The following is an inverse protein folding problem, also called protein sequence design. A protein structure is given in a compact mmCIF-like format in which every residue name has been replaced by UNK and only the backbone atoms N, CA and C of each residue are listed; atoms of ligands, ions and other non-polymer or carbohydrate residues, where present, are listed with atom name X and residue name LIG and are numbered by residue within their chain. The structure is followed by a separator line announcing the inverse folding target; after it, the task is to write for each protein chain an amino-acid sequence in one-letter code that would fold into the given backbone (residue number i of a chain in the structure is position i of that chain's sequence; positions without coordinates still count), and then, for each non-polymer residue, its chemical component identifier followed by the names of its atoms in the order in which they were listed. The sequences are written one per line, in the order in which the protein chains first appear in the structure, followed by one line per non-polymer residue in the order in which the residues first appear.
data_IF_851427729971
#
_entry.id   IF_851427729971
#
_cell.length_a   1.000
_cell.length_b   1.000
_cell.length_c   1.000
_cell.angle_alpha   90.00
_cell.angle_beta   90.00
_cell.angle_gamma   90.00
#
_symmetry.space_group_name_H-M   'P 1'
#
loop_
_entity.id
_entity.type
_entity.pdbx_description
1 polymer ?
#
# COMPACT_ATOMS: atom_id res chain seq x y z
N UNK A 1 1.61 12.73 10.52
CA UNK A 1 1.44 11.34 10.91
C UNK A 1 1.96 11.34 12.82
N UNK A 2 1.26 10.85 13.31
CA UNK A 2 1.04 10.77 14.79
C UNK A 2 1.28 9.39 15.00
N UNK A 3 1.97 9.59 16.28
CA UNK A 3 2.78 8.38 16.65
C UNK A 3 2.06 8.03 18.49
N UNK A 4 1.18 6.98 18.56
CA UNK A 4 0.74 6.52 19.99
C UNK A 4 1.57 5.52 20.27
N UNK A 5 2.18 5.58 21.53
CA UNK A 5 2.66 4.32 22.61
C UNK A 5 1.59 3.47 22.97
N UNK A 6 0.94 1.71 23.09
CA UNK A 6 0.01 1.07 22.87
C UNK A 6 -0.48 1.04 24.29
N UNK A 7 0.40 1.34 25.03
CA UNK A 7 0.39 1.77 26.77
C UNK A 7 -0.60 3.02 26.93
N UNK A 8 -0.42 3.89 26.23
CA UNK A 8 -1.20 5.31 26.80
C UNK A 8 -2.45 5.39 25.22
N UNK A 9 -2.47 4.80 24.36
CA UNK A 9 -4.26 4.51 23.96
C UNK A 9 -5.07 3.60 24.90
N UNK A 10 -5.70 4.72 25.68
CA UNK A 10 -6.64 4.58 26.64
C UNK A 10 -7.91 4.78 25.81
N UNK A 11 -8.21 5.97 25.21
CA UNK A 11 -9.59 5.98 24.33
C UNK A 11 -9.61 5.00 23.70
N UNK A 12 -10.90 4.79 23.07
CA UNK A 12 -12.00 3.73 22.65
C UNK A 12 -11.56 3.68 20.97
N UNK A 13 -11.53 2.88 20.02
CA UNK A 13 -11.12 2.77 18.96
C UNK A 13 -11.91 3.99 18.26
N UNK A 14 -13.31 3.95 18.36
CA UNK A 14 -13.91 5.33 18.04
C UNK A 14 -13.48 6.51 18.20
N UNK A 15 -12.68 6.78 18.97
CA UNK A 15 -12.54 7.96 19.71
C UNK A 15 -10.87 8.28 18.41
N UNK A 16 -10.14 7.63 18.24
CA UNK A 16 -9.42 7.61 17.41
C UNK A 16 -9.50 7.52 15.89
N UNK A 17 -10.62 7.12 15.50
CA UNK A 17 -11.56 7.04 14.54
C UNK A 17 -11.64 8.06 14.12
N UNK A 18 -12.43 8.92 15.56
CA UNK A 18 -13.03 10.56 15.08
C UNK A 18 -11.89 11.51 14.93
N UNK A 19 -10.65 10.97 15.71
CA UNK A 19 -9.61 11.85 15.46
C UNK A 19 -8.71 11.47 14.48
N UNK A 20 -8.80 10.71 13.64
CA UNK A 20 -7.85 10.54 12.60
C UNK A 20 -8.65 11.27 11.28
N UNK A 21 -7.88 12.09 10.68
CA UNK A 21 -8.40 13.38 10.15
C UNK A 21 -7.69 12.72 8.65
N UNK A 22 -6.72 13.26 7.96
CA UNK A 22 -5.35 13.08 6.75
C UNK A 22 -4.28 12.18 7.60
N UNK A 23 -4.07 12.41 8.72
CA UNK A 23 -3.03 11.64 9.43
C UNK A 23 -2.71 10.40 9.82
N UNK A 24 -2.10 9.51 8.72
CA UNK A 24 -2.40 8.07 9.92
C UNK A 24 -1.59 8.22 11.04
N UNK A 25 -2.31 7.28 12.33
CA UNK A 25 -1.49 6.78 13.80
C UNK A 25 -1.08 5.70 13.55
N UNK A 26 0.29 5.54 13.82
CA UNK A 26 1.36 4.49 14.23
C UNK A 26 1.22 4.23 15.60
N UNK A 27 0.47 3.02 15.86
CA UNK A 27 0.63 2.51 17.35
C UNK A 27 2.05 1.72 17.35
N UNK A 28 2.59 1.98 18.33
CA UNK A 28 4.14 1.43 18.71
C UNK A 28 4.01 0.52 20.45
N UNK A 29 4.76 -0.60 20.20
CA UNK A 29 5.38 -1.00 21.89
C UNK A 29 6.93 -0.76 21.96
N UNK A 30 7.16 0.27 23.02
CA UNK A 30 8.38 0.94 22.99
C UNK A 30 8.58 2.04 21.54
N UNK A 31 10.22 1.97 20.83
CA UNK A 31 9.73 2.67 19.87
C UNK A 31 9.83 1.79 18.59
N UNK A 32 8.80 0.33 18.51
CA UNK A 32 8.73 -0.57 17.39
C UNK A 32 7.22 0.01 17.03
N UNK A 33 6.83 0.33 15.45
CA UNK A 33 5.51 0.05 14.90
C UNK A 33 4.93 -1.35 15.29
N UNK A 34 3.80 -1.15 15.22
CA UNK A 34 3.00 -2.80 15.56
C UNK A 34 1.63 -3.10 14.65
N UNK A 35 1.03 -1.28 14.70
CA UNK A 35 -0.06 -1.52 13.78
C UNK A 35 -0.07 0.32 13.74
N UNK A 36 -1.03 0.49 12.41
CA UNK A 36 -1.77 1.51 11.92
C UNK A 36 -2.52 1.66 11.84
N UNK A 37 -3.25 2.52 12.26
CA UNK A 37 -4.72 3.59 11.95
C UNK A 37 -4.76 4.22 10.99
N UNK A 38 -5.04 3.85 9.48
CA UNK A 38 -5.16 4.53 8.14
C UNK A 38 -6.66 5.32 8.02
N UNK A 39 -6.65 6.81 7.56
CA UNK A 39 -7.80 6.97 6.94
C UNK A 39 -8.07 6.70 5.82
N UNK A 40 -8.89 6.29 4.95
CA UNK A 40 -9.18 5.80 4.00
C UNK A 40 -9.84 6.42 3.05
N UNK A 41 -9.41 8.03 2.89
CA UNK A 41 -9.50 8.97 2.12
C UNK A 41 -8.65 8.64 0.47
N UNK A 42 -9.55 8.41 -0.65
CA UNK A 42 -9.36 8.10 -1.71
C UNK A 42 -8.17 6.39 -2.01
N UNK A 43 -8.93 6.19 -1.23
CA UNK A 43 -7.70 4.80 -0.89
C UNK A 43 -8.71 3.82 -1.04
N UNK A 44 -9.09 2.83 -2.13
CA UNK A 44 -9.64 1.44 -2.22
C UNK A 44 -9.28 0.55 -0.77
N UNK A 45 -10.09 -0.62 -0.86
CA UNK A 45 -9.66 -1.87 0.08
C UNK A 45 -8.48 -2.73 -0.88
N UNK A 46 -8.62 -2.82 -2.08
CA UNK A 46 -8.06 -3.01 -3.00
C UNK A 46 -6.59 -2.91 -3.15
N UNK A 47 -6.45 -1.19 -2.98
CA UNK A 47 -5.11 -0.94 -3.31
C UNK A 47 -4.30 -1.11 -2.23
N UNK A 48 -4.92 -1.10 -0.81
CA UNK A 48 -4.52 -1.24 0.63
C UNK A 48 -3.85 -2.78 1.03
N UNK A 49 -4.65 -3.46 -0.14
CA UNK A 49 -4.42 -5.03 -0.03
C UNK A 49 -3.10 -5.38 -0.81
N UNK A 50 -3.12 -4.48 -1.90
CA UNK A 50 -2.08 -5.21 -2.81
C UNK A 50 -0.79 -4.45 -2.34
N UNK A 51 -0.95 -3.28 -1.75
CA UNK A 51 0.57 -2.12 -0.93
C UNK A 51 1.08 -3.44 0.28
N UNK A 52 0.07 -4.06 0.71
CA UNK A 52 0.74 -5.00 2.04
C UNK A 52 0.92 -6.15 1.65
N UNK A 53 0.86 -6.84 0.54
CA UNK A 53 1.11 -8.21 -0.22
C UNK A 53 2.48 -8.54 -0.61
N UNK A 54 3.63 -8.83 0.31
CA UNK A 54 4.88 -9.16 -0.54
C UNK A 54 5.34 -9.77 -1.75
N UNK A 55 4.27 -10.59 -2.09
CA UNK A 55 4.74 -11.07 -3.48
C UNK A 55 4.06 -10.59 -4.52
N UNK A 56 2.82 -9.56 -4.60
CA UNK A 56 2.62 -8.28 -5.25
C UNK A 56 3.25 -7.42 -5.61
N UNK A 57 4.33 -7.00 -4.38
CA UNK A 57 5.47 -5.89 -4.21
C UNK A 57 6.18 -6.68 -5.07
N UNK A 58 6.77 -8.06 -5.14
CA UNK A 58 8.35 -8.12 -5.61
C UNK A 58 7.67 -8.61 -6.89
N UNK A 59 6.36 -8.83 -7.51
CA UNK A 59 5.88 -8.55 -8.89
C UNK A 59 6.01 -6.97 -9.42
N UNK A 60 6.04 -6.20 -9.39
CA UNK A 60 5.88 -4.61 -8.95
C UNK A 60 7.77 -4.00 -9.01
N UNK A 61 8.71 -4.49 -8.33
CA UNK A 61 9.56 -4.65 -8.33
C UNK A 61 10.56 -4.91 -9.48
N UNK A 62 10.42 -6.17 -9.79
CA UNK A 62 10.65 -7.22 -10.83
C UNK A 62 10.33 -6.08 -12.28
N UNK A 63 9.27 -5.82 -12.28
CA UNK A 63 8.45 -5.15 -13.54
C UNK A 63 9.06 -3.74 -13.71
N UNK A 64 9.56 -3.12 -12.41
CA UNK A 64 10.14 -1.95 -13.06
C UNK A 64 11.59 -2.29 -13.47
N UNK A 65 12.73 -2.68 -12.68
CA UNK A 65 14.02 -3.38 -12.91
C UNK A 65 13.58 -3.65 -14.37
N UNK A 66 12.83 -4.34 -14.95
CA UNK A 66 13.01 -4.70 -16.53
C UNK A 66 12.66 -3.84 -17.18
N UNK A 67 11.60 -2.75 -16.83
CA UNK A 67 11.27 -1.62 -17.19
C UNK A 67 12.81 -0.30 -17.97
N UNK A 68 13.41 -0.58 -16.60
CA UNK A 68 14.71 0.55 -16.92
C UNK A 68 15.58 -0.32 -17.99
N UNK A 69 15.77 -1.64 -17.78
CA UNK A 69 16.94 -2.52 -18.55
C UNK A 69 16.36 -2.83 -19.51
N UNK A 70 15.02 -3.32 -19.90
CA UNK A 70 14.66 -3.79 -21.23
C UNK A 70 13.55 -3.00 -21.93
N UNK A 71 13.06 -1.56 -21.39
CA UNK A 71 12.06 -0.96 -21.90
C UNK A 71 10.72 -1.58 -21.75
N UNK A 72 9.78 -0.31 -22.11
CA UNK A 72 8.48 -1.02 -22.19
C UNK A 72 7.70 -1.15 -23.60
N UNK A 73 6.23 -2.02 -23.32
CA UNK A 73 5.88 -2.49 -24.68
C UNK A 73 4.58 -1.77 -24.76
N UNK A 74 4.84 -0.95 -26.00
CA UNK A 74 3.47 -0.14 -26.26
C UNK A 74 2.19 -1.28 -26.35
N UNK A 75 1.24 -0.33 -26.19
CA UNK A 75 0.00 -1.43 -26.14
C UNK A 75 -0.67 -1.83 -27.89
N UNK A 76 0.19 -1.40 -28.60
CA UNK A 76 -0.06 -1.70 -29.99
C UNK A 76 1.14 -2.84 -30.68
N UNK A 77 2.45 -3.00 -29.76
CA UNK A 77 2.74 -4.11 -29.75
C UNK A 77 2.15 -5.20 -28.74
N UNK A 78 1.87 -5.13 -27.79
CA UNK A 78 1.30 -5.63 -26.99
C UNK A 78 0.29 -6.56 -28.15
N UNK A 79 -0.45 -5.77 -28.83
CA UNK A 79 -1.20 -6.28 -29.29
C UNK A 79 -1.00 -7.39 -30.88
N UNK A 80 0.04 -6.83 -31.07
CA UNK A 80 0.98 -7.33 -32.27
C UNK A 80 1.30 -8.89 -32.07
N UNK A 81 1.84 -9.23 -30.89
CA UNK A 81 2.84 -10.30 -30.21
C UNK A 81 1.17 -11.62 -30.18
N UNK A 82 0.10 -11.01 -29.27
CA UNK A 82 -0.76 -12.08 -29.25
C UNK A 82 -2.23 -11.62 -30.25
N UNK A 83 -2.04 -11.33 -31.05
CA UNK A 83 -3.03 -11.03 -32.28
C UNK A 83 -2.79 -12.29 -33.41
N UNK A 84 -1.96 -12.63 -33.44
CA UNK A 84 -1.43 -14.19 -33.94
C UNK A 84 -2.05 -15.39 -33.28
N UNK A 85 -2.84 -15.45 -32.22
CA UNK A 85 -3.00 -16.77 -31.70
C UNK A 85 -4.78 -16.73 -32.26
N UNK A 86 -4.97 -16.52 -33.41
CA UNK A 86 -6.26 -17.18 -33.93
C UNK A 86 -5.98 -18.34 -35.13
#
# INVERSE_FOLDING_TARGET
MITLNKNDAKASLADYVDQINNDPIVVTVGDKPVAVLLPLDNIDLETLSLSLNPQFQAIIERSRLRDETEGRLSSEEVRRMFAAEK
#
